data_IF_955018315294
#
_entry.id   IF_955018315294
#
_cell.length_a   1.000
_cell.length_b   1.000
_cell.length_c   1.000
_cell.angle_alpha   90.00
_cell.angle_beta   90.00
_cell.angle_gamma   90.00
#
_symmetry.space_group_name_H-M   'P 1'
#
loop_
_entity.id
_entity.type
_entity.pdbx_description
1 polymer ?
#
# COMPACT_ATOMS: atom_id res chain seq x y z
N UNK A 1 -47.70 -24.76 -23.92
CA UNK A 1 -47.09 -24.72 -22.57
C UNK A 1 -45.86 -25.33 -22.79
N UNK A 2 -45.38 -26.31 -23.28
CA UNK A 2 -43.89 -26.35 -23.79
C UNK A 2 -42.84 -25.24 -24.32
N UNK A 3 -43.40 -24.18 -24.52
CA UNK A 3 -42.38 -22.98 -24.47
C UNK A 3 -42.24 -22.44 -23.35
N UNK A 4 -43.28 -22.09 -22.60
CA UNK A 4 -43.18 -21.68 -21.27
C UNK A 4 -42.73 -22.14 -20.38
N UNK A 5 -42.06 -23.55 -20.11
CA UNK A 5 -41.75 -24.54 -19.84
C UNK A 5 -39.81 -24.27 -20.21
N UNK A 6 -39.83 -24.32 -21.69
CA UNK A 6 -38.78 -24.05 -21.57
C UNK A 6 -38.00 -22.45 -21.52
N UNK A 7 -38.28 -22.19 -21.46
CA UNK A 7 -38.26 -20.41 -20.90
C UNK A 7 -38.19 -20.11 -19.28
N UNK A 8 -38.89 -20.90 -18.74
CA UNK A 8 -38.55 -21.01 -17.30
C UNK A 8 -37.12 -22.22 -16.79
N UNK A 9 -37.14 -22.66 -17.87
CA UNK A 9 -35.81 -23.76 -17.52
C UNK A 9 -34.47 -23.00 -17.62
N UNK A 10 -34.75 -22.09 -18.64
CA UNK A 10 -33.49 -21.17 -19.13
C UNK A 10 -32.94 -20.17 -18.49
N UNK A 11 -34.19 -19.84 -17.88
CA UNK A 11 -34.20 -18.48 -16.64
C UNK A 11 -33.89 -18.73 -15.81
N UNK A 12 -33.54 -20.27 -14.68
CA UNK A 12 -33.30 -20.70 -13.64
C UNK A 12 -31.63 -20.90 -14.00
N UNK A 13 -31.22 -21.60 -14.57
CA UNK A 13 -30.13 -22.00 -15.71
C UNK A 13 -29.04 -20.46 -15.36
N UNK A 14 -29.66 -19.79 -16.09
CA UNK A 14 -29.12 -18.38 -16.20
C UNK A 14 -29.11 -17.30 -14.67
N UNK A 15 -30.05 -17.63 -13.66
CA UNK A 15 -30.18 -16.77 -12.44
C UNK A 15 -28.96 -17.93 -11.72
N UNK A 16 -28.79 -19.15 -11.92
CA UNK A 16 -27.78 -20.17 -11.27
C UNK A 16 -26.53 -19.85 -11.92
N UNK A 17 -26.09 -19.33 -12.78
CA UNK A 17 -24.70 -19.36 -12.95
C UNK A 17 -24.55 -18.01 -12.75
N UNK A 18 -25.40 -17.24 -12.36
CA UNK A 18 -24.76 -15.90 -11.82
C UNK A 18 -25.02 -16.05 -10.35
N UNK A 19 -25.24 -16.70 -9.97
CA UNK A 19 -24.90 -16.73 -8.41
C UNK A 19 -23.44 -17.64 -8.34
N UNK A 20 -23.19 -18.59 -8.64
CA UNK A 20 -21.81 -18.93 -8.94
C UNK A 20 -20.52 -18.12 -8.45
N UNK A 21 -20.61 -17.21 -8.72
CA UNK A 21 -19.11 -16.25 -8.71
C UNK A 21 -19.04 -15.53 -7.24
N UNK A 22 -19.88 -15.43 -6.28
CA UNK A 22 -20.30 -15.41 -5.23
C UNK A 22 -19.46 -15.84 -4.04
N UNK A 23 -19.11 -17.41 -4.22
CA UNK A 23 -19.00 -18.36 -3.68
C UNK A 23 -17.36 -18.81 -3.75
N UNK A 24 -16.88 -18.52 -5.01
CA UNK A 24 -15.11 -18.15 -5.24
C UNK A 24 -14.64 -17.17 -4.72
N UNK A 25 -14.97 -15.81 -4.34
CA UNK A 25 -14.36 -14.84 -3.89
C UNK A 25 -14.57 -14.70 -2.51
N UNK A 26 -14.78 -15.55 -1.53
CA UNK A 26 -14.44 -15.52 -0.01
C UNK A 26 -13.23 -16.24 0.45
N UNK A 27 -13.02 -17.25 -0.88
CA UNK A 27 -11.18 -18.04 -0.65
C UNK A 27 -9.85 -16.81 0.07
N UNK A 28 -10.02 -16.09 -0.13
CA UNK A 28 -8.77 -15.11 0.52
C UNK A 28 -8.84 -14.59 1.68
N UNK A 29 -8.27 -15.57 2.60
CA UNK A 29 -8.44 -15.05 4.25
C UNK A 29 -6.81 -14.24 4.43
N UNK A 30 -7.13 -13.00 3.90
CA UNK A 30 -5.95 -12.12 4.94
C UNK A 30 -5.48 -12.35 6.24
N UNK A 31 -4.48 -13.20 6.38
CA UNK A 31 -3.59 -13.53 7.43
C UNK A 31 -3.45 -12.43 8.12
N UNK A 32 -4.13 -12.56 9.83
CA UNK A 32 -4.87 -11.34 10.23
C UNK A 32 -3.52 -11.96 11.64
N UNK A 33 -2.37 -10.82 11.20
CA UNK A 33 -1.18 -10.37 11.57
C UNK A 33 -1.68 -9.23 12.67
N UNK A 34 -2.21 -9.70 14.00
CA UNK A 34 -2.75 -8.85 14.98
C UNK A 34 -1.64 -8.50 15.28
N UNK A 35 -0.69 -7.35 15.05
CA UNK A 35 -0.07 -6.63 15.93
C UNK A 35 -1.02 -5.16 16.34
N UNK A 36 -1.23 -5.19 17.13
CA UNK A 36 -1.61 -3.57 18.03
C UNK A 36 -0.86 -2.40 16.93
N UNK A 37 -1.35 -2.30 15.94
CA UNK A 37 -1.23 -0.64 15.14
C UNK A 37 -2.10 0.31 15.85
N UNK A 38 -1.54 1.52 15.65
CA UNK A 38 -2.31 2.61 16.04
C UNK A 38 -0.89 3.33 17.71
N UNK A 39 0.07 3.25 17.46
CA UNK A 39 0.73 3.79 18.51
C UNK A 39 0.19 5.40 18.78
N UNK A 40 0.18 5.55 19.92
CA UNK A 40 0.14 6.26 21.05
C UNK A 40 0.45 7.76 20.47
N UNK A 41 1.69 8.19 20.04
CA UNK A 41 2.50 8.87 19.89
C UNK A 41 1.81 9.57 18.02
N UNK A 42 1.13 8.46 17.48
CA UNK A 42 0.34 8.91 16.19
C UNK A 42 -0.65 9.70 16.88
N UNK A 43 -0.80 10.24 17.75
CA UNK A 43 -2.36 11.13 18.70
C UNK A 43 -1.67 12.33 18.08
N UNK A 44 -0.33 12.31 18.82
CA UNK A 44 0.34 13.85 18.61
C UNK A 44 0.28 14.09 17.50
N UNK A 45 1.06 13.69 16.80
CA UNK A 45 1.35 13.67 15.23
C UNK A 45 -0.16 14.64 14.41
N UNK A 46 -1.30 13.87 14.82
CA UNK A 46 -2.65 14.24 14.49
C UNK A 46 -2.95 15.67 14.90
N UNK A 47 -2.85 15.57 16.16
CA UNK A 47 -3.37 17.26 16.53
C UNK A 47 -2.18 18.61 15.97
N UNK A 48 -1.09 18.08 15.32
CA UNK A 48 -0.07 19.70 14.92
C UNK A 48 -0.72 19.64 13.21
N UNK A 49 -0.78 17.84 12.52
CA UNK A 49 -0.74 18.13 11.16
C UNK A 49 -2.19 18.12 10.38
N UNK A 50 -3.13 18.01 11.78
CA UNK A 50 -4.43 18.19 11.37
C UNK A 50 -5.06 19.66 10.92
N UNK A 51 -3.94 20.57 11.34
CA UNK A 51 -3.92 22.07 11.32
C UNK A 51 -3.53 22.36 10.29
N UNK A 52 -1.84 22.06 9.60
CA UNK A 52 -0.59 22.35 9.17
C UNK A 52 -0.69 21.21 7.87
N UNK A 53 -1.44 19.96 7.63
CA UNK A 53 -1.39 19.51 6.46
C UNK A 53 -3.22 18.61 6.46
N UNK A 54 -4.26 19.58 5.80
CA UNK A 54 -5.66 18.80 6.37
C UNK A 54 -5.44 17.89 5.60
N UNK A 55 -4.95 18.26 4.47
CA UNK A 55 -4.97 17.65 2.99
C UNK A 55 -4.58 15.88 3.06
N UNK A 56 -3.06 16.31 3.52
CA UNK A 56 -2.59 14.72 3.92
C UNK A 56 -3.50 14.47 5.21
N UNK A 57 -3.65 14.72 5.87
CA UNK A 57 -4.57 13.83 7.22
C UNK A 57 -5.80 13.46 6.40
N UNK A 58 -6.33 14.15 5.68
CA UNK A 58 -7.78 13.76 4.83
C UNK A 58 -7.61 12.50 4.18
N UNK A 59 -6.87 12.58 3.51
CA UNK A 59 -6.05 11.19 2.80
C UNK A 59 -5.61 9.85 3.12
N UNK A 60 -4.89 10.28 4.49
CA UNK A 60 -4.77 8.92 5.37
C UNK A 60 -5.93 8.43 6.07
N UNK A 61 -6.85 9.22 6.74
CA UNK A 61 -7.93 9.46 7.08
C UNK A 61 -9.07 8.31 6.57
N UNK A 62 -9.19 8.70 5.02
CA UNK A 62 -9.78 7.98 3.84
C UNK A 62 -9.54 6.47 3.71
N UNK A 63 -7.92 6.47 3.62
CA UNK A 63 -7.15 5.54 3.01
C UNK A 63 -7.77 4.02 3.90
N UNK A 64 -7.19 3.56 3.70
CA UNK A 64 -7.47 1.65 4.30
C UNK A 64 -6.42 1.72 5.67
N UNK A 65 -5.45 2.39 6.00
CA UNK A 65 -4.50 2.61 6.59
C UNK A 65 -5.62 3.33 7.61
N UNK A 66 -5.92 4.56 7.48
CA UNK A 66 -6.44 5.17 8.91
C UNK A 66 -8.08 4.59 9.18
N UNK A 67 -8.61 4.13 8.15
CA UNK A 67 -10.09 3.35 8.65
C UNK A 67 -9.49 1.90 9.50
N UNK A 68 -8.10 1.49 9.53
CA UNK A 68 -7.70 0.30 10.33
C UNK A 68 -6.95 0.80 11.46
N UNK A 69 -6.98 1.93 11.72
CA UNK A 69 -5.87 2.45 12.81
C UNK A 69 -4.47 2.68 12.48
N UNK A 70 -4.00 2.09 11.38
CA UNK A 70 -1.98 2.29 11.17
C UNK A 70 -2.02 3.85 11.28
N UNK A 71 -1.40 4.25 12.09
CA UNK A 71 -1.46 5.88 12.14
C UNK A 71 -0.35 6.39 11.62
N UNK A 72 -0.31 7.84 11.73
CA UNK A 72 1.19 8.45 11.45
C UNK A 72 3.21 7.31 11.43
N UNK A 73 2.76 7.52 13.23
CA UNK A 73 3.96 6.91 13.45
C UNK A 73 4.14 5.83 13.38
N UNK A 74 3.28 4.93 13.24
CA UNK A 74 3.43 3.30 12.75
C UNK A 74 3.82 3.09 11.52
N UNK A 75 3.74 3.84 10.69
CA UNK A 75 5.20 3.93 9.06
C UNK A 75 6.35 5.08 9.66
N UNK A 76 6.39 6.04 9.89
CA UNK A 76 6.80 6.59 9.92
C UNK A 76 8.44 6.51 11.29
N UNK A 77 7.87 5.83 12.50
CA UNK A 77 9.19 5.97 13.16
C UNK A 77 10.10 5.02 12.39
N UNK A 78 11.29 5.28 13.11
CA UNK A 78 12.71 5.31 13.19
C UNK A 78 13.30 5.15 14.17
N UNK A 79 14.45 4.03 14.13
CA UNK A 79 15.34 3.51 14.86
C UNK A 79 16.81 4.53 15.19
N UNK A 80 16.94 4.41 16.22
CA UNK A 80 18.62 5.50 16.21
C UNK A 80 19.74 5.08 15.62
N UNK A 81 20.34 5.89 14.88
CA UNK A 81 21.11 5.35 14.06
C UNK A 81 20.60 5.11 12.63
N UNK A 82 19.30 5.55 12.39
CA UNK A 82 19.19 5.29 10.60
C UNK A 82 19.60 6.38 10.24
N UNK A 83 20.53 6.35 8.50
CA UNK A 83 20.18 7.29 8.15
C UNK A 83 19.77 8.81 8.06
N UNK A 84 18.39 8.23 7.73
CA UNK A 84 17.19 9.45 7.82
C UNK A 84 16.17 9.89 8.76
N UNK A 85 16.67 9.23 10.13
CA UNK A 85 16.37 9.11 11.18
C UNK A 85 16.42 10.55 11.67
N UNK A 86 15.51 11.40 12.09
CA UNK A 86 15.48 12.86 12.80
C UNK A 86 14.68 12.70 13.80
N UNK A 87 15.12 13.67 15.26
CA UNK A 87 14.07 14.33 15.93
C UNK A 87 13.07 15.12 15.36
N UNK A 88 11.92 14.69 16.14
CA UNK A 88 10.80 15.57 15.35
C UNK A 88 9.25 15.65 16.38
N UNK A 89 9.73 16.89 17.09
CA UNK A 89 9.02 17.03 18.40
C UNK A 89 8.81 16.29 19.60
N UNK A 90 10.49 15.26 19.80
CA UNK A 90 10.60 14.16 20.69
C UNK A 90 10.09 12.87 20.15
N UNK A 91 9.65 12.92 19.04
CA UNK A 91 9.42 11.30 18.43
C UNK A 91 10.91 11.42 17.27
N UNK A 92 11.60 10.42 17.49
CA UNK A 92 12.27 9.88 16.27
C UNK A 92 11.59 9.01 15.47
N UNK A 93 11.63 10.03 13.46
CA UNK A 93 11.03 9.51 12.43
C UNK A 93 11.73 9.19 11.56
N UNK A 94 11.53 9.03 10.36
CA UNK A 94 12.06 8.96 8.76
C UNK A 94 10.50 9.82 8.09
N UNK A 95 10.99 10.40 7.53
CA UNK A 95 10.07 10.90 6.54
C UNK A 95 9.47 10.10 5.03
N UNK A 96 10.78 9.74 4.86
CA UNK A 96 10.79 8.45 3.63
C UNK A 96 10.21 7.07 4.37
N UNK A 97 9.29 6.18 4.01
CA UNK A 97 8.87 4.95 4.70
C UNK A 97 9.40 4.43 3.56
N UNK A 98 10.17 3.56 3.43
CA UNK A 98 11.05 2.47 2.82
C UNK A 98 10.17 1.02 2.54
N UNK A 99 9.97 0.50 1.47
CA UNK A 99 9.43 -0.90 1.45
C UNK A 99 9.73 -1.67 2.85
N UNK A 100 10.86 -1.55 3.42
CA UNK A 100 11.45 -2.57 5.01
C UNK A 100 10.40 -1.71 5.95
N UNK A 101 9.70 -0.62 5.95
CA UNK A 101 9.07 -0.13 7.00
C UNK A 101 7.48 -0.92 6.51
N UNK A 102 6.87 -0.94 4.95
CA UNK A 102 5.63 -1.66 4.66
C UNK A 102 6.14 -3.40 5.14
N UNK A 103 6.80 -4.04 5.47
CA UNK A 103 7.57 -5.45 5.22
C UNK A 103 7.02 -5.49 6.69
N UNK A 104 6.71 -4.71 7.53
CA UNK A 104 6.42 -5.29 8.73
C UNK A 104 5.36 -5.59 9.34
N UNK A 105 4.42 -5.36 8.03
CA UNK A 105 3.12 -5.81 8.20
C UNK A 105 2.78 -7.00 7.15
N UNK A 106 3.29 -6.23 5.68
CA UNK A 106 3.09 -6.90 4.31
C UNK A 106 4.25 -7.29 3.93
N UNK A 107 5.16 -8.50 4.53
CA UNK A 107 6.09 -9.32 4.19
C UNK A 107 6.35 -9.63 2.79
N UNK A 108 5.19 -10.83 2.69
CA UNK A 108 4.81 -11.08 1.46
C UNK A 108 5.18 -10.22 0.12
N UNK A 109 3.58 -9.29 0.12
CA UNK A 109 3.60 -8.45 -0.88
C UNK A 109 5.09 -7.89 -0.92
N UNK A 110 5.85 -7.37 -0.27
CA UNK A 110 7.64 -6.54 -0.51
C UNK A 110 8.17 -7.53 -0.81
N UNK A 111 8.29 -9.07 -0.80
CA UNK A 111 8.95 -10.35 -1.27
C UNK A 111 8.82 -10.44 -2.62
N UNK A 112 7.18 -10.26 -3.49
CA UNK A 112 6.71 -10.93 -4.30
C UNK A 112 7.30 -9.13 -5.10
N UNK A 113 7.30 -7.89 -4.80
CA UNK A 113 7.51 -6.97 -5.36
C UNK A 113 9.27 -6.62 -5.66
N UNK A 114 10.03 -7.06 -4.57
CA UNK A 114 10.89 -6.88 -4.90
C UNK A 114 12.22 -7.70 -5.70
N UNK A 115 11.39 -8.40 -6.28
CA UNK A 115 11.96 -9.46 -7.24
C UNK A 115 11.88 -8.69 -9.12
N UNK A 116 11.13 -7.89 -8.47
CA UNK A 116 10.72 -6.85 -10.17
C UNK A 116 11.83 -5.93 -10.62
N UNK A 117 11.60 -5.57 -11.78
CA UNK A 117 12.62 -4.91 -12.21
C UNK A 117 12.24 -3.31 -12.12
N UNK A 118 11.16 -3.45 -11.59
CA UNK A 118 10.92 -1.74 -10.46
C UNK A 118 11.66 -1.60 -9.52
N UNK A 119 11.38 -2.49 -8.42
CA UNK A 119 12.29 -2.58 -7.55
C UNK A 119 14.08 -2.42 -7.51
N UNK A 120 14.31 -2.18 -9.02
CA UNK A 120 15.59 -2.29 -9.12
C UNK A 120 15.76 -1.15 -10.35
N UNK A 121 14.80 -0.12 -10.68
CA UNK A 121 14.86 0.68 -11.39
C UNK A 121 15.89 1.87 -11.50
N UNK A 122 16.43 1.92 -9.95
CA UNK A 122 17.15 2.94 -9.44
C UNK A 122 18.24 2.94 -9.85
N UNK A 123 18.72 1.70 -10.34
CA UNK A 123 19.87 0.75 -10.42
C UNK A 123 20.98 1.38 -11.96
N UNK A 124 19.68 1.63 -12.80
CA UNK A 124 20.12 2.16 -14.37
C UNK A 124 20.80 3.44 -14.18
N UNK A 125 20.42 4.35 -12.79
CA UNK A 125 21.24 5.55 -13.29
C UNK A 125 23.07 5.21 -12.78
N UNK A 126 23.48 5.77 -13.27
CA UNK A 126 24.94 5.63 -13.27
C UNK A 126 25.90 4.25 -13.65
N UNK A 127 25.09 3.72 -14.55
CA UNK A 127 25.19 2.27 -14.89
C UNK A 127 26.06 2.20 -16.93
N UNK A 128 26.69 1.49 -16.91
CA UNK A 128 27.11 1.35 -18.38
C UNK A 128 26.15 1.08 -19.16
N UNK A 129 24.78 0.06 -18.58
CA UNK A 129 23.90 -0.28 -19.73
C UNK A 129 22.85 1.23 -20.14
N UNK A 130 23.14 2.33 -18.59
CA UNK A 130 22.48 3.23 -19.33
C UNK A 130 22.54 4.78 -20.41
N UNK A 131 23.43 4.26 -21.64
CA UNK A 131 24.60 4.95 -21.80
C UNK A 131 22.99 6.15 -23.39
N UNK A 132 22.08 4.96 -23.71
CA UNK A 132 21.27 5.70 -24.63
C UNK A 132 20.08 6.65 -23.51
N UNK A 133 20.21 6.44 -22.36
CA UNK A 133 19.83 7.27 -21.12
C UNK A 133 20.32 8.70 -21.23
N UNK A 134 21.98 8.27 -21.16
CA UNK A 134 22.49 9.38 -20.48
C UNK A 134 23.29 10.14 -21.67
N UNK A 135 23.68 9.25 -22.58
CA UNK A 135 24.18 10.16 -24.23
C UNK A 135 23.86 10.61 -25.04
N UNK A 136 22.68 9.41 -25.47
CA UNK A 136 21.60 9.84 -26.60
C UNK A 136 20.53 10.63 -26.11
N UNK A 137 19.71 10.28 -24.63
CA UNK A 137 18.69 11.08 -24.32
C UNK A 137 19.18 12.62 -23.66
N UNK A 138 20.34 12.50 -23.25
CA UNK A 138 20.80 14.05 -22.48
C UNK A 138 20.55 13.74 -21.23
N UNK A 139 21.04 14.40 -19.89
CA UNK A 139 20.61 14.56 -18.83
C UNK A 139 19.34 14.88 -18.62
N UNK A 140 18.29 14.55 -17.72
CA UNK A 140 17.10 15.15 -17.59
C UNK A 140 16.75 16.76 -17.41
N UNK A 141 16.22 17.40 -18.41
CA UNK A 141 15.81 18.30 -18.32
C UNK A 141 14.98 19.17 -16.41
N UNK A 142 15.91 19.29 -16.53
CA UNK A 142 15.32 20.55 -14.80
C UNK A 142 16.10 21.73 -14.80
#
# INVERSE_FOLDING_TARGET
MRRRRLVALWSLLLLGMLALPVWWAGGARAQEVRASWGATEGQTCLQCHSSQNVALVEEWRLGAHGQKRVNCFDCHRAAKGEPDAFDHYGNLIAVIVSPKDCARCHQREVDEQKGSHHAKAGQILASLDNFLGEVVGGPPAV
#
